data_IF_455344884775
#
_entry.id   IF_455344884775
#
_cell.length_a   1.000
_cell.length_b   1.000
_cell.length_c   1.000
_cell.angle_alpha   90.00
_cell.angle_beta   90.00
_cell.angle_gamma   90.00
#
_symmetry.space_group_name_H-M   'P 1'
#
loop_
_entity.id
_entity.type
_entity.pdbx_description
1 polymer ?
#
# COMPACT_ATOMS: atom_id res chain seq x y z
N UNK A 1 24.76 -49.06 -16.18
CA UNK A 1 25.13 -49.95 -17.30
C UNK A 1 24.50 -50.63 -17.41
N UNK A 2 23.94 -51.18 -18.70
CA UNK A 2 24.02 -50.25 -20.09
C UNK A 2 23.07 -49.21 -20.49
N UNK A 3 23.36 -48.22 -21.12
CA UNK A 3 23.87 -47.66 -21.98
C UNK A 3 22.57 -48.40 -23.54
N UNK A 4 21.94 -47.13 -24.36
CA UNK A 4 22.05 -47.43 -25.33
C UNK A 4 21.76 -46.20 -26.05
N UNK A 5 22.49 -45.74 -26.85
CA UNK A 5 22.59 -44.59 -27.86
C UNK A 5 21.89 -44.54 -29.10
N UNK A 6 22.33 -43.69 -29.88
CA UNK A 6 21.41 -43.04 -31.28
C UNK A 6 20.39 -41.98 -31.50
N UNK A 7 20.15 -41.04 -31.84
CA UNK A 7 20.97 -40.15 -32.63
C UNK A 7 20.44 -39.32 -33.33
N UNK A 8 20.64 -38.05 -33.57
CA UNK A 8 20.64 -37.28 -34.80
C UNK A 8 19.52 -36.04 -34.70
N UNK A 9 20.44 -34.95 -35.19
CA UNK A 9 20.06 -33.65 -35.31
C UNK A 9 18.88 -32.72 -35.28
N UNK A 10 19.33 -31.51 -35.51
CA UNK A 10 19.90 -30.39 -35.68
C UNK A 10 19.22 -29.55 -36.14
N UNK A 11 19.76 -28.26 -35.40
CA UNK A 11 20.01 -26.92 -35.42
C UNK A 11 18.96 -25.58 -35.07
N UNK A 12 18.93 -24.22 -35.54
CA UNK A 12 20.04 -23.13 -34.21
C UNK A 12 19.53 -22.07 -33.46
N UNK A 13 20.68 -21.80 -32.95
CA UNK A 13 20.44 -20.73 -32.76
C UNK A 13 22.05 -19.76 -32.53
N UNK A 14 22.05 -18.58 -33.77
CA UNK A 14 23.35 -18.17 -33.61
C UNK A 14 23.82 -17.48 -32.45
N UNK A 15 25.12 -17.38 -32.07
CA UNK A 15 26.17 -16.28 -31.22
C UNK A 15 26.85 -15.66 -31.62
N UNK A 16 27.07 -13.99 -32.15
CA UNK A 16 27.72 -13.65 -32.43
C UNK A 16 28.60 -12.81 -31.84
N UNK A 17 30.13 -12.84 -32.10
CA UNK A 17 30.85 -12.13 -30.25
C UNK A 17 30.97 -10.43 -31.31
N UNK A 18 31.21 -9.59 -30.65
CA UNK A 18 31.83 -8.12 -30.61
C UNK A 18 32.50 -7.95 -29.01
N UNK A 19 33.48 -7.99 -28.81
CA UNK A 19 34.77 -7.65 -29.06
C UNK A 19 34.57 -6.23 -28.62
N UNK A 20 35.41 -5.97 -27.43
CA UNK A 20 36.01 -4.93 -27.28
C UNK A 20 35.95 -3.47 -28.19
N UNK A 21 35.90 -2.07 -27.34
CA UNK A 21 37.07 -1.17 -27.14
C UNK A 21 36.70 0.41 -26.41
N UNK A 22 36.87 0.50 -25.04
CA UNK A 22 37.23 1.76 -24.45
C UNK A 22 38.47 2.85 -25.33
N UNK A 23 37.98 4.07 -25.55
CA UNK A 23 38.68 5.27 -25.85
C UNK A 23 37.75 6.13 -24.93
N UNK A 24 38.97 6.84 -24.50
CA UNK A 24 38.51 8.00 -23.84
C UNK A 24 39.18 9.47 -24.40
N UNK A 25 38.35 10.72 -25.08
CA UNK A 25 38.86 11.80 -25.40
C UNK A 25 38.31 12.77 -24.06
N UNK A 26 39.07 13.84 -23.50
CA UNK A 26 39.43 14.41 -22.79
C UNK A 26 39.36 16.08 -23.45
N UNK A 27 38.89 17.14 -22.64
CA UNK A 27 39.47 18.64 -22.92
C UNK A 27 38.22 19.25 -23.61
N UNK A 28 37.32 20.16 -23.26
CA UNK A 28 38.57 21.57 -22.79
C UNK A 28 37.67 22.23 -21.64
N UNK A 29 38.40 22.84 -20.66
CA UNK A 29 37.82 24.01 -19.68
C UNK A 29 37.60 25.05 -20.13
N UNK A 30 36.57 26.16 -19.53
CA UNK A 30 36.31 27.11 -19.23
C UNK A 30 35.72 27.39 -18.17
N UNK A 31 36.06 27.71 -16.95
CA UNK A 31 35.73 28.45 -15.88
C UNK A 31 35.25 30.20 -15.98
N UNK A 32 33.79 30.54 -15.54
CA UNK A 32 33.71 31.39 -15.60
C UNK A 32 32.94 31.63 -14.12
N UNK A 33 33.75 32.04 -13.31
CA UNK A 33 33.41 32.55 -11.29
C UNK A 33 32.11 33.23 -11.44
N UNK A 34 31.17 32.61 -10.86
CA UNK A 34 29.89 33.30 -10.63
C UNK A 34 29.09 32.96 -9.26
N UNK A 35 28.86 33.15 -8.64
CA UNK A 35 28.15 33.13 -7.22
C UNK A 35 27.93 31.66 -6.79
N UNK A 36 28.19 31.35 -5.22
CA UNK A 36 27.61 30.51 -4.22
C UNK A 36 26.46 30.76 -3.99
N UNK A 37 25.38 29.80 -4.95
CA UNK A 37 24.21 29.39 -4.56
C UNK A 37 24.27 28.61 -3.49
N UNK A 38 24.72 28.62 -2.01
CA UNK A 38 24.42 27.22 -1.48
C UNK A 38 23.21 26.46 -1.48
N UNK A 39 23.26 25.55 -2.58
CA UNK A 39 22.11 24.55 -2.17
C UNK A 39 22.26 23.81 -1.22
N UNK A 40 20.96 24.42 -0.24
CA UNK A 40 20.24 23.98 0.74
C UNK A 40 19.40 22.60 -0.32
N UNK A 41 20.40 21.87 1.07
CA UNK A 41 19.47 20.29 0.54
C UNK A 41 18.61 20.16 1.41
N UNK A 42 17.82 20.89 0.90
CA UNK A 42 16.27 20.59 1.88
C UNK A 42 15.89 19.61 1.63
N UNK A 43 16.08 18.62 3.22
CA UNK A 43 15.69 16.93 3.37
C UNK A 43 13.85 17.10 2.87
N UNK A 44 13.84 15.80 1.80
CA UNK A 44 13.09 15.87 0.93
C UNK A 44 11.82 15.23 2.04
N UNK A 45 11.31 16.38 2.52
CA UNK A 45 10.06 16.50 3.45
C UNK A 45 8.89 15.96 2.51
N UNK A 46 8.27 14.60 3.20
CA UNK A 46 7.06 14.05 3.02
C UNK A 46 6.20 15.03 3.51
N UNK A 47 5.88 16.00 2.60
CA UNK A 47 4.92 16.82 3.05
C UNK A 47 3.74 15.71 1.98
N UNK A 48 2.88 15.55 3.18
CA UNK A 48 1.89 14.86 3.26
C UNK A 48 0.82 16.30 2.50
N UNK A 49 0.42 16.19 1.55
CA UNK A 49 -0.26 17.21 0.25
C UNK A 49 -1.25 18.06 1.47
N UNK A 50 -1.08 18.38 2.66
CA UNK A 50 -1.81 19.16 3.54
C UNK A 50 -3.28 19.48 2.39
N UNK A 51 -4.03 19.45 2.96
CA UNK A 51 -5.40 19.28 1.71
C UNK A 51 -5.69 20.40 2.35
N UNK A 52 -5.71 22.06 1.67
CA UNK A 52 -6.02 23.17 1.58
C UNK A 52 -7.29 23.45 2.62
N UNK A 53 -7.61 23.97 3.01
CA UNK A 53 -8.87 24.59 3.27
C UNK A 53 -10.48 24.72 3.17
N UNK A 54 -10.09 24.08 1.66
CA UNK A 54 -11.18 24.00 0.87
C UNK A 54 -12.00 22.96 0.38
N UNK A 55 -13.43 23.38 0.94
CA UNK A 55 -14.34 21.94 0.64
C UNK A 55 -14.37 21.11 -0.71
N UNK A 56 -14.50 19.82 -0.78
CA UNK A 56 -14.16 19.28 -1.82
C UNK A 56 -15.59 19.04 -2.32
N UNK A 57 -15.83 18.22 -3.89
CA UNK A 57 -16.90 17.78 -4.06
C UNK A 57 -17.45 16.67 -3.44
N UNK A 58 -15.81 15.79 -2.67
CA UNK A 58 -15.80 14.35 -2.28
C UNK A 58 -16.54 14.58 -0.63
N UNK A 59 -16.07 15.62 0.19
CA UNK A 59 -16.72 16.04 1.51
C UNK A 59 -18.17 16.41 1.23
N UNK A 60 -18.74 17.11 0.35
CA UNK A 60 -20.62 16.80 0.57
C UNK A 60 -21.10 15.87 0.14
N UNK A 61 -20.22 14.80 -0.90
CA UNK A 61 -21.09 13.87 -0.81
C UNK A 61 -20.31 12.78 0.15
N UNK A 62 -19.95 13.04 0.99
CA UNK A 62 -19.78 12.12 1.98
C UNK A 62 -20.78 12.31 3.52
N UNK A 63 -20.76 13.67 3.48
CA UNK A 63 -21.59 14.44 4.23
C UNK A 63 -22.82 14.00 4.10
N UNK A 64 -23.33 14.18 2.58
CA UNK A 64 -25.05 14.06 2.10
C UNK A 64 -25.18 11.83 2.53
N UNK A 65 -24.06 11.26 2.06
CA UNK A 65 -24.33 10.03 2.55
C UNK A 65 -24.25 9.77 4.40
N UNK A 66 -24.38 10.50 5.17
CA UNK A 66 -23.78 10.50 6.86
C UNK A 66 -22.28 10.11 7.20
N UNK A 67 -21.78 10.15 6.20
CA UNK A 67 -20.23 9.27 6.54
C UNK A 67 -19.39 10.60 6.99
N UNK A 68 -19.51 11.65 6.99
CA UNK A 68 -18.67 12.64 7.11
C UNK A 68 -19.17 13.86 8.20
N UNK A 69 -18.33 14.17 8.79
CA UNK A 69 -19.45 15.52 9.39
C UNK A 69 -19.80 16.30 8.51
N UNK A 70 -20.88 17.54 8.90
CA UNK A 70 -21.30 17.98 8.34
C UNK A 70 -20.29 19.51 7.75
N UNK A 71 -20.09 19.99 6.50
CA UNK A 71 -19.13 20.95 6.13
C UNK A 71 -19.10 22.53 7.12
N UNK A 72 -18.36 22.54 7.76
CA UNK A 72 -18.33 23.91 7.98
C UNK A 72 -18.71 23.73 10.18
N UNK A 73 -18.99 23.01 10.47
CA UNK A 73 -18.82 22.34 11.99
C UNK A 73 -17.56 22.09 12.31
N UNK A 74 -17.58 22.16 13.30
CA UNK A 74 -16.42 22.65 14.35
C UNK A 74 -15.61 21.39 13.85
N UNK A 75 -16.43 19.84 14.19
CA UNK A 75 -15.78 18.90 13.58
C UNK A 75 -14.83 18.54 12.58
N UNK A 76 -15.41 18.95 11.47
CA UNK A 76 -15.30 18.99 9.93
C UNK A 76 -13.60 19.87 9.95
N UNK A 77 -14.38 21.31 10.44
CA UNK A 77 -12.77 22.16 10.64
C UNK A 77 -11.32 21.45 11.18
N UNK A 78 -11.83 20.81 12.43
CA UNK A 78 -10.55 20.30 13.37
C UNK A 78 -9.91 18.85 12.72
N UNK A 79 -11.02 18.05 12.09
CA UNK A 79 -10.56 16.80 11.49
C UNK A 79 -10.19 16.96 9.84
N UNK A 80 -10.35 18.06 9.26
CA UNK A 80 -9.31 18.12 8.01
C UNK A 80 -8.04 18.98 8.74
N UNK A 81 -8.09 19.53 9.70
CA UNK A 81 -6.78 20.81 10.24
C UNK A 81 -5.84 19.49 10.83
N UNK A 82 -6.22 18.41 11.38
CA UNK A 82 -5.21 17.59 12.30
C UNK A 82 -4.98 16.07 11.60
N UNK A 83 -5.84 15.88 10.30
CA UNK A 83 -5.76 14.73 9.92
C UNK A 83 -6.02 15.18 8.35
N UNK A 84 -5.77 15.62 7.67
CA UNK A 84 -5.48 16.05 6.24
C UNK A 84 -5.91 14.67 5.33
N UNK A 85 -6.82 14.77 4.45
CA UNK A 85 -7.15 13.69 4.01
C UNK A 85 -7.69 12.13 4.23
N UNK A 86 -8.31 12.58 5.53
CA UNK A 86 -8.94 11.49 6.26
C UNK A 86 -10.17 10.93 5.13
N UNK A 87 -10.35 9.68 5.08
CA UNK A 87 -11.23 9.49 4.30
C UNK A 87 -12.47 8.39 5.41
N UNK A 88 -13.68 8.46 4.88
CA UNK A 88 -14.72 7.54 5.56
C UNK A 88 -13.99 6.16 5.66
N UNK A 89 -14.43 5.05 6.22
CA UNK A 89 -13.94 3.41 6.35
C UNK A 89 -14.91 3.38 4.95
N UNK A 90 -15.77 3.17 5.35
CA UNK A 90 -16.24 2.58 3.55
C UNK A 90 -15.57 2.75 2.07
N UNK A 91 -15.20 4.18 2.10
CA UNK A 91 -14.74 4.79 1.38
C UNK A 91 -13.10 3.86 1.36
N UNK A 92 -12.38 3.95 2.32
CA UNK A 92 -11.24 3.44 2.43
C UNK A 92 -11.31 2.15 2.42
N UNK A 93 -12.46 1.17 2.60
CA UNK A 93 -12.84 -0.30 2.21
C UNK A 93 -12.75 -0.41 0.33
N UNK A 94 -13.74 0.52 0.20
CA UNK A 94 -14.23 0.25 -1.72
C UNK A 94 -12.91 0.83 -2.16
N UNK A 95 -11.94 1.57 -2.08
CA UNK A 95 -11.10 1.96 -3.07
C UNK A 95 -9.91 1.27 -2.81
N UNK A 96 -9.80 0.20 -1.18
CA UNK A 96 -8.88 -0.30 -1.63
C UNK A 96 -9.42 -1.83 -1.91
N UNK A 97 -10.79 -2.57 -2.25
CA UNK A 97 -10.84 -3.56 -2.48
C UNK A 97 -10.60 -2.95 -4.52
N UNK A 98 -11.12 -2.48 -4.78
CA UNK A 98 -10.86 -1.77 -6.26
C UNK A 98 -9.48 -2.11 -7.24
N UNK A 99 -8.70 -1.26 -6.16
CA UNK A 99 -7.29 -1.59 -6.17
C UNK A 99 -6.63 -2.31 -6.56
N UNK A 100 -7.10 -3.70 -5.42
CA UNK A 100 -6.49 -4.93 -4.95
C UNK A 100 -7.29 -6.21 -5.83
N UNK A 101 -8.44 -6.15 -6.16
CA UNK A 101 -8.78 -7.16 -7.36
C UNK A 101 -8.50 -6.83 -8.69
N UNK A 102 -8.75 -5.26 -8.94
CA UNK A 102 -8.62 -5.32 -10.86
C UNK A 102 -6.98 -5.05 -10.99
N UNK A 103 -6.35 -4.56 -9.80
CA UNK A 103 -4.74 -4.24 -10.40
C UNK A 103 -4.30 -5.22 -10.28
N UNK A 104 -4.39 -6.15 -9.12
CA UNK A 104 -3.45 -6.69 -7.86
C UNK A 104 -4.11 -8.58 -8.33
N UNK A 105 -5.13 -8.55 -9.13
CA UNK A 105 -6.29 -9.97 -8.96
C UNK A 105 -6.39 -10.89 -7.75
N UNK A 106 -6.78 -10.08 -6.33
CA UNK A 106 -7.31 -10.75 -5.02
C UNK A 106 -8.44 -11.39 -5.22
N UNK A 107 -8.33 -12.28 -4.59
CA UNK A 107 -9.80 -12.95 -4.62
C UNK A 107 -10.16 -12.91 -3.28
N UNK A 108 -11.44 -12.27 -2.64
CA UNK A 108 -11.63 -11.96 -1.74
C UNK A 108 -12.27 -13.40 -1.08
N UNK A 109 -12.54 -14.60 -1.82
CA UNK A 109 -12.65 -15.76 -1.29
C UNK A 109 -11.35 -16.17 -0.78
N UNK A 110 -10.74 -16.22 -1.43
CA UNK A 110 -8.78 -16.94 -0.91
C UNK A 110 -8.14 -15.66 0.29
N UNK A 111 -8.56 -14.63 -0.23
CA UNK A 111 -7.85 -13.57 0.50
C UNK A 111 -7.86 -13.80 2.03
N UNK A 112 -6.58 -13.74 3.07
CA UNK A 112 -6.89 -13.42 4.75
C UNK A 112 -7.19 -12.51 5.46
N UNK A 113 -8.18 -11.76 6.14
CA UNK A 113 -7.83 -10.70 6.34
C UNK A 113 -7.17 -10.80 8.03
N UNK A 114 -6.01 -10.31 8.41
CA UNK A 114 -5.27 -9.61 9.58
C UNK A 114 -6.29 -8.01 10.19
N UNK A 115 -6.76 -8.31 10.94
CA UNK A 115 -6.70 -6.70 11.38
C UNK A 115 -6.37 -6.41 13.27
N UNK A 116 -5.50 -5.49 13.15
CA UNK A 116 -4.63 -5.43 14.39
C UNK A 116 -4.59 -3.84 15.02
N UNK A 117 -6.46 -3.29 15.58
CA UNK A 117 -6.93 -2.71 16.10
C UNK A 117 -7.17 -2.85 17.66
N UNK A 118 -7.21 -1.74 17.94
CA UNK A 118 -7.84 -1.74 19.59
C UNK A 118 -9.09 -1.87 19.85
N UNK A 119 -9.47 -2.98 21.22
CA UNK A 119 -10.72 -3.65 21.46
C UNK A 119 -11.91 -2.62 21.58
N UNK A 120 -11.57 -1.66 22.23
CA UNK A 120 -12.12 -0.32 21.94
C UNK A 120 -12.93 0.46 20.99
N UNK A 121 -12.04 0.59 19.69
CA UNK A 121 -12.14 1.17 18.93
C UNK A 121 -13.47 0.61 17.88
N UNK A 122 -13.51 -0.76 18.13
CA UNK A 122 -14.30 -1.44 17.03
C UNK A 122 -15.60 -1.29 17.76
N UNK A 123 -16.39 -0.54 17.02
CA UNK A 123 -17.62 -0.28 17.22
C UNK A 123 -19.03 -1.50 17.19
N UNK A 124 -19.43 -1.75 17.82
CA UNK A 124 -20.23 -3.09 17.69
C UNK A 124 -21.51 -2.84 16.72
N UNK A 125 -21.76 -1.54 16.46
CA UNK A 125 -22.68 -0.95 15.36
C UNK A 125 -22.30 -1.47 13.95
N UNK A 126 -20.75 -2.02 13.63
CA UNK A 126 -20.12 -2.27 12.28
C UNK A 126 -20.00 -1.61 11.09
N UNK A 127 -20.16 0.23 11.97
CA UNK A 127 -19.69 0.91 10.62
C UNK A 127 -18.31 1.22 10.89
N UNK A 128 -17.12 0.88 11.50
CA UNK A 128 -16.00 0.90 11.51
C UNK A 128 -15.34 -0.06 10.51
N UNK A 129 -13.91 0.46 10.02
CA UNK A 129 -13.24 -0.32 8.69
C UNK A 129 -13.46 -2.36 9.26
N UNK A 130 -12.91 -2.05 10.14
CA UNK A 130 -12.27 -3.52 10.46
C UNK A 130 -13.29 -4.71 10.20
N UNK A 131 -14.58 -4.38 10.60
CA UNK A 131 -16.07 -4.93 10.55
C UNK A 131 -16.36 -4.90 9.13
N UNK A 132 -16.31 -3.46 8.36
CA UNK A 132 -16.63 -3.08 7.43
C UNK A 132 -15.84 -4.80 6.06
N UNK A 133 -14.53 -4.19 6.87
CA UNK A 133 -13.48 -5.42 5.42
C UNK A 133 -13.59 -7.18 6.06
N UNK A 134 -13.70 -7.11 7.34
CA UNK A 134 -14.42 -8.40 7.33
C UNK A 134 -15.53 -9.28 6.92
N UNK A 135 -16.88 -8.51 7.19
CA UNK A 135 -18.04 -8.51 6.28
C UNK A 135 -17.88 -8.86 4.83
N UNK A 136 -16.71 -8.11 4.34
CA UNK A 136 -16.20 -8.84 2.46
C UNK A 136 -15.81 -9.77 2.36
N UNK A 137 -14.26 -9.81 3.23
CA UNK A 137 -13.40 -10.89 2.91
C UNK A 137 -13.43 -12.29 4.07
N UNK A 138 -14.62 -12.26 4.78
CA UNK A 138 -15.13 -13.11 5.31
C UNK A 138 -14.09 -13.40 6.70
N UNK A 139 -13.08 -14.52 7.23
CA UNK A 139 -12.55 -14.56 8.07
C UNK A 139 -11.74 -13.52 8.35
N UNK A 140 -11.76 -13.00 9.69
CA UNK A 140 -10.81 -12.35 10.14
C UNK A 140 -9.19 -13.26 11.33
N UNK A 141 -8.18 -12.94 11.42
CA UNK A 141 -7.19 -13.00 12.14
C UNK A 141 -7.36 -11.85 12.84
N UNK A 142 -7.52 -11.52 14.07
CA UNK A 142 -7.26 -10.58 14.97
C UNK A 142 -5.76 -10.62 15.96
N UNK A 143 -5.09 -9.84 15.60
CA UNK A 143 -3.49 -9.54 15.41
C UNK A 143 -3.29 -8.42 16.30
N UNK A 144 -4.57 -7.46 17.03
CA UNK A 144 -4.40 -6.07 18.12
C UNK A 144 -4.57 -6.86 19.47
N UNK A 145 -4.45 -5.18 19.91
CA UNK A 145 -4.59 -5.39 21.56
C UNK A 145 -4.42 -3.97 22.05
N UNK A 146 -4.25 -3.56 22.80
CA UNK A 146 -4.40 -1.85 23.55
C UNK A 146 -3.56 -0.98 22.48
N UNK A 147 -4.46 -0.04 22.60
CA UNK A 147 -3.97 0.96 21.70
C UNK A 147 -3.71 0.44 19.94
N UNK A 148 -4.09 -0.59 19.33
CA UNK A 148 -3.76 -1.15 18.27
C UNK A 148 -2.50 -2.00 18.02
N UNK A 149 -1.78 -2.22 19.00
CA UNK A 149 -0.29 -2.86 18.67
C UNK A 149 -0.46 -4.33 18.47
N UNK A 150 0.40 -5.09 17.76
CA UNK A 150 -0.13 -6.27 17.29
C UNK A 150 0.95 -7.22 17.86
N UNK A 151 0.30 -7.80 19.41
CA UNK A 151 0.94 -8.40 20.66
C UNK A 151 0.91 -9.78 19.80
N UNK A 152 0.36 -10.09 18.74
CA UNK A 152 0.76 -11.61 18.35
C UNK A 152 1.99 -12.13 18.09
N UNK A 153 2.70 -10.72 17.69
CA UNK A 153 4.20 -10.89 17.80
C UNK A 153 4.79 -11.70 16.62
N UNK A 154 5.68 -11.91 16.40
CA UNK A 154 5.99 -13.21 15.39
C UNK A 154 5.39 -14.31 14.92
N UNK A 155 5.06 -15.10 16.36
CA UNK A 155 4.43 -16.17 16.39
C UNK A 155 3.23 -16.31 15.93
N UNK A 156 2.33 -15.44 15.95
CA UNK A 156 1.20 -15.06 15.93
C UNK A 156 0.57 -14.76 14.11
N UNK A 157 2.02 -14.38 14.00
CA UNK A 157 1.70 -13.55 12.63
C UNK A 157 2.42 -15.18 11.69
N UNK A 158 3.00 -15.88 11.95
CA UNK A 158 3.68 -17.11 11.65
C UNK A 158 2.11 -18.10 11.40
N UNK A 159 1.49 -17.78 12.75
CA UNK A 159 0.38 -18.96 12.92
C UNK A 159 -1.04 -18.52 12.05
N UNK A 160 -0.96 -16.76 11.50
CA UNK A 160 -1.61 -16.43 10.71
C UNK A 160 -1.50 -16.70 9.41
N UNK A 161 0.04 -16.69 8.50
CA UNK A 161 0.48 -16.90 7.64
C UNK A 161 0.58 -18.15 7.31
N UNK A 162 0.65 -19.03 7.93
CA UNK A 162 -0.06 -20.59 7.67
C UNK A 162 -1.24 -20.52 7.45
N UNK A 163 -2.48 -20.44 7.79
CA UNK A 163 -4.24 -20.37 7.39
C UNK A 163 -4.46 -19.72 5.99
N UNK A 164 -3.33 -19.50 5.29
CA UNK A 164 -3.91 -18.88 3.81
C UNK A 164 -4.02 -20.17 3.19
N UNK A 165 -4.83 -19.96 2.31
CA UNK A 165 -5.66 -21.26 1.29
C UNK A 165 -3.97 -21.16 0.22
N UNK A 166 -4.02 -22.14 -0.75
CA UNK A 166 -3.13 -22.57 -1.28
C UNK A 166 -3.27 -21.40 -2.48
N UNK A 167 -1.93 -20.24 -3.15
CA UNK A 167 -2.80 -19.32 -4.00
C UNK A 167 -3.27 -17.63 -3.06
N UNK A 168 -3.64 -18.15 -1.95
CA UNK A 168 -4.42 -17.08 -1.35
C UNK A 168 -3.55 -15.67 -1.12
N UNK A 169 -3.89 -14.67 -0.86
CA UNK A 169 -3.49 -13.26 -0.55
C UNK A 169 -3.81 -13.02 0.93
N UNK A 170 -2.83 -12.26 1.44
CA UNK A 170 -3.48 -11.75 2.81
C UNK A 170 -2.98 -10.50 3.33
N UNK A 171 -4.25 -9.86 3.74
CA UNK A 171 -4.26 -8.32 3.51
C UNK A 171 -4.08 -7.88 5.22
N UNK A 172 -3.43 -7.19 5.60
CA UNK A 172 -2.93 -6.71 7.19
C UNK A 172 -3.52 -5.63 6.94
N UNK A 173 -4.83 -4.94 7.93
CA UNK A 173 -5.13 -3.37 8.10
C UNK A 173 -4.96 -3.15 9.98
N UNK A 174 -4.25 -2.25 9.88
CA UNK A 174 -3.90 -1.93 11.85
C UNK A 174 -4.08 0.00 11.55
N UNK A 175 -3.89 0.28 13.05
CA UNK A 175 -4.13 1.27 13.09
C UNK A 175 -4.41 1.47 14.48
#
# INVERSE_FOLDING_TARGET
>A
WPAAETGGTGRPAAASKHRQQKSALSRTATEVAGAACETATVPRQIRCPGREKQETACDRVYHWVGASPGVGSKCFDSLHKFFPGAMPAKVVHNRTRFVLEQEFGFDPRTTLLGSSFCPHEVKKHGQDLPTMMRDYYGSVFPMGGLGGVPYVGKAGFAAFSSRVQDNGDIIVVFG
#
